data_IF_836009246371
#
_entry.id   IF_836009246371
#
_cell.length_a   1.000
_cell.length_b   1.000
_cell.length_c   1.000
_cell.angle_alpha   90.00
_cell.angle_beta   90.00
_cell.angle_gamma   90.00
#
_symmetry.space_group_name_H-M   'P 1'
#
loop_
_entity.id
_entity.type
_entity.pdbx_description
1 polymer ?
#
# COMPACT_ATOMS: atom_id res chain seq x y z
N UNK A 1 0.80 2.01 -5.70
CA UNK A 1 0.29 0.36 -5.66
C UNK A 1 1.27 -1.23 -4.61
N UNK A 2 0.69 -1.49 -4.22
CA UNK A 2 1.06 -2.47 -3.80
C UNK A 2 2.36 -2.81 -2.90
N UNK A 3 2.70 -1.78 -2.15
CA UNK A 3 4.05 -1.63 -1.50
C UNK A 3 4.67 -3.07 -1.07
N UNK A 4 5.73 -3.06 -0.97
CA UNK A 4 6.13 -4.14 0.10
C UNK A 4 6.87 -3.14 1.37
N UNK A 5 5.91 -2.84 2.36
CA UNK A 5 5.84 -2.22 3.63
C UNK A 5 7.38 -2.49 4.62
N UNK A 6 7.22 -3.90 4.28
CA UNK A 6 8.18 -5.00 5.50
C UNK A 6 8.94 -6.34 4.88
N UNK A 7 10.01 -5.85 4.45
CA UNK A 7 10.71 -6.74 3.23
C UNK A 7 11.21 -8.11 4.91
N UNK A 8 11.17 -7.75 5.89
CA UNK A 8 11.52 -8.39 7.04
C UNK A 8 10.65 -9.83 7.10
N UNK A 9 9.27 -9.15 6.95
CA UNK A 9 8.41 -9.96 7.33
C UNK A 9 7.50 -10.88 5.72
N UNK A 10 8.29 -10.25 4.53
CA UNK A 10 7.68 -10.63 3.39
C UNK A 10 8.64 -11.67 2.49
N UNK A 11 10.56 -11.37 3.58
CA UNK A 11 11.49 -12.13 3.00
C UNK A 11 10.78 -13.94 2.80
N UNK A 12 10.52 -14.49 3.34
CA UNK A 12 9.65 -15.91 4.35
C UNK A 12 8.59 -16.57 2.97
N UNK A 13 8.15 -15.44 2.18
CA UNK A 13 7.34 -15.63 1.39
C UNK A 13 7.21 -16.04 0.39
N UNK A 14 6.33 -16.44 -0.53
CA UNK A 14 6.40 -16.95 -1.98
C UNK A 14 5.13 -15.87 -2.67
N UNK A 15 5.63 -15.94 -4.01
CA UNK A 15 4.66 -15.15 -5.07
C UNK A 15 3.08 -16.26 -5.37
N UNK A 16 2.39 -15.98 -4.80
CA UNK A 16 1.34 -17.24 -5.07
C UNK A 16 1.02 -17.49 -6.86
N UNK A 17 0.91 -16.34 -7.66
CA UNK A 17 0.65 -16.58 -8.83
C UNK A 17 1.90 -17.52 -9.88
N UNK A 18 3.49 -17.40 -9.17
CA UNK A 18 4.26 -17.92 -10.17
C UNK A 18 5.22 -19.12 -8.76
N UNK A 19 4.86 -18.95 -7.60
CA UNK A 19 6.01 -19.71 -6.83
C UNK A 19 7.06 -19.62 -6.73
N UNK A 20 7.25 -18.36 -6.62
CA UNK A 20 8.94 -17.97 -6.87
C UNK A 20 8.80 -17.48 -5.64
N UNK A 21 10.46 -17.96 -4.93
CA UNK A 21 10.76 -17.63 -3.32
C UNK A 21 11.05 -16.04 -2.99
N UNK A 22 10.63 -15.43 -2.25
CA UNK A 22 10.93 -14.09 -2.22
C UNK A 22 11.95 -13.61 -1.83
N UNK A 23 12.92 -14.80 -0.80
CA UNK A 23 14.48 -14.31 -0.81
C UNK A 23 14.99 -14.25 -1.66
N UNK A 24 15.09 -14.89 -2.88
CA UNK A 24 15.80 -14.06 -4.51
C UNK A 24 15.30 -13.27 -4.82
N UNK A 25 14.12 -12.68 -5.12
CA UNK A 25 13.66 -11.07 -5.20
C UNK A 25 14.83 -10.21 -4.49
N UNK A 26 14.52 -10.67 -3.13
CA UNK A 26 14.82 -9.63 -2.33
C UNK A 26 17.04 -9.71 -2.68
N UNK A 27 16.94 -10.87 -2.04
CA UNK A 27 18.92 -10.92 -2.70
C UNK A 27 19.25 -10.38 -3.46
N UNK A 28 18.84 -11.13 -4.93
CA UNK A 28 19.73 -10.82 -6.22
C UNK A 28 18.40 -9.98 -7.08
N UNK A 29 17.36 -10.29 -7.34
CA UNK A 29 16.48 -9.93 -7.80
C UNK A 29 16.38 -8.20 -8.12
N UNK A 30 15.08 -7.84 -8.24
CA UNK A 30 14.66 -6.45 -8.17
C UNK A 30 14.80 -5.65 -7.19
N UNK A 31 15.04 -6.27 -6.02
CA UNK A 31 15.62 -5.30 -4.28
C UNK A 31 17.40 -5.16 -4.43
N UNK A 32 17.74 -5.99 -4.53
CA UNK A 32 19.19 -6.07 -4.97
C UNK A 32 19.80 -6.20 -3.80
N UNK A 33 19.75 -6.50 -2.53
CA UNK A 33 19.93 -6.07 -0.71
C UNK A 33 21.10 -6.84 -0.87
N UNK A 34 21.36 -8.03 -1.79
CA UNK A 34 23.06 -8.75 -1.90
C UNK A 34 23.10 -9.59 -0.76
N UNK A 35 22.09 -9.71 -0.02
CA UNK A 35 23.23 -11.60 1.49
C UNK A 35 20.90 -11.59 2.08
N UNK A 36 21.30 -12.58 2.44
CA UNK A 36 20.43 -13.17 3.40
C UNK A 36 19.61 -12.09 4.59
N UNK A 37 18.82 -12.76 4.73
CA UNK A 37 18.47 -11.96 6.01
C UNK A 37 18.83 -12.23 7.65
N UNK A 38 19.45 -13.63 7.22
CA UNK A 38 20.17 -14.34 8.82
C UNK A 38 21.51 -14.11 8.03
N UNK A 39 22.01 -13.94 7.30
CA UNK A 39 23.49 -13.39 7.04
C UNK A 39 24.13 -12.35 8.28
N UNK A 40 25.40 -12.61 8.24
CA UNK A 40 25.72 -11.34 9.60
C UNK A 40 25.58 -10.17 9.13
N UNK A 41 25.02 -9.38 9.81
CA UNK A 41 24.56 -7.27 9.62
C UNK A 41 23.38 -8.09 8.17
N UNK A 42 22.53 -9.25 7.86
CA UNK A 42 21.59 -9.20 6.48
C UNK A 42 20.38 -8.10 7.42
N UNK A 43 19.91 -8.74 8.69
CA UNK A 43 18.94 -8.11 9.55
C UNK A 43 18.58 -6.79 9.41
N UNK A 44 19.85 -5.94 9.87
CA UNK A 44 19.97 -4.44 9.57
C UNK A 44 19.70 -3.97 8.24
N UNK A 45 20.53 -4.44 7.03
CA UNK A 45 19.88 -4.24 6.02
C UNK A 45 18.71 -4.43 5.89
N UNK A 46 17.67 -5.02 5.68
CA UNK A 46 16.34 -5.43 5.57
C UNK A 46 15.07 -4.39 6.83
N UNK A 47 15.61 -4.41 7.52
CA UNK A 47 15.01 -3.06 8.53
C UNK A 47 15.74 -1.80 7.65
N UNK A 48 16.33 -1.70 7.19
CA UNK A 48 16.70 -0.14 6.84
C UNK A 48 16.20 0.23 5.59
N UNK A 49 15.38 -1.03 4.74
CA UNK A 49 14.67 -1.06 2.94
C UNK A 49 13.50 -1.61 3.94
N UNK A 50 13.31 -1.43 5.01
CA UNK A 50 11.52 -1.61 5.21
C UNK A 50 11.06 -0.26 5.12
N UNK A 51 9.73 0.29 4.66
CA UNK A 51 9.40 1.87 5.21
C UNK A 51 8.57 1.72 6.30
N UNK A 52 8.23 0.38 6.97
CA UNK A 52 7.66 0.26 8.19
C UNK A 52 8.27 0.79 9.41
N UNK A 53 8.83 0.19 9.46
CA UNK A 53 10.30 0.81 10.67
C UNK A 53 10.88 2.58 10.75
N UNK A 54 10.43 3.00 9.36
CA UNK A 54 10.73 4.36 9.05
C UNK A 54 9.19 5.62 9.33
N UNK A 55 8.04 4.87 9.23
CA UNK A 55 7.04 5.03 8.94
C UNK A 55 6.65 7.14 10.34
N UNK A 56 7.38 6.54 11.59
CA UNK A 56 7.56 7.88 11.85
C UNK A 56 8.04 8.94 11.54
N UNK A 57 9.23 8.64 10.67
CA UNK A 57 9.80 9.96 9.90
C UNK A 57 9.01 10.36 8.55
N UNK A 58 7.83 10.02 8.02
CA UNK A 58 6.61 10.65 7.28
C UNK A 58 6.13 11.28 7.63
N UNK A 59 5.86 12.75 6.63
CA UNK A 59 5.71 13.25 6.89
C UNK A 59 4.63 14.08 5.45
N UNK A 60 4.91 13.43 4.44
CA UNK A 60 3.82 13.31 3.28
C UNK A 60 2.74 12.34 3.27
N UNK A 61 1.31 12.87 2.58
CA UNK A 61 0.20 12.51 2.99
C UNK A 61 0.21 11.20 1.99
N UNK A 62 -0.23 9.81 2.50
CA UNK A 62 0.31 8.86 1.82
C UNK A 62 -1.45 8.07 1.37
N UNK A 63 -1.75 7.91 0.02
CA UNK A 63 -2.40 6.47 -0.50
C UNK A 63 -1.69 5.57 -0.85
N UNK A 64 -2.24 5.03 -0.67
CA UNK A 64 -2.07 3.56 -0.57
C UNK A 64 -3.35 2.78 -1.85
N UNK A 65 -3.00 1.99 -1.84
CA UNK A 65 -3.75 0.89 -3.18
C UNK A 65 -3.14 -0.59 -3.09
N UNK A 66 -3.87 -1.34 -2.57
CA UNK A 66 -3.44 -2.65 -2.42
C UNK A 66 -4.63 -3.82 -2.17
N UNK A 67 -4.67 -4.83 -2.88
CA UNK A 67 -6.03 -5.25 -3.05
C UNK A 67 -5.59 -7.09 -2.55
N UNK A 68 -6.81 -7.48 -2.16
CA UNK A 68 -7.04 -8.72 -1.09
C UNK A 68 -6.44 -10.15 -2.00
N UNK A 69 -6.43 -10.37 -3.46
CA UNK A 69 -6.09 -11.23 -4.15
C UNK A 69 -4.71 -11.17 -4.71
N UNK A 70 -3.73 -10.31 -4.21
CA UNK A 70 -2.70 -9.37 -4.89
C UNK A 70 -1.98 -10.94 -4.72
N UNK A 71 -1.59 -11.51 -5.64
CA UNK A 71 -0.35 -12.99 -5.79
C UNK A 71 0.92 -12.49 -6.01
N UNK A 72 0.82 -11.31 -6.37
CA UNK A 72 2.51 -11.14 -6.37
C UNK A 72 3.30 -10.53 -4.97
N UNK A 73 2.30 -9.48 -4.45
CA UNK A 73 2.86 -8.85 -3.19
C UNK A 73 1.60 -9.01 -1.88
N UNK A 74 2.03 -10.16 -0.90
CA UNK A 74 0.95 -10.00 0.20
C UNK A 74 0.09 -8.62 0.51
N UNK A 75 -0.76 -8.65 0.27
CA UNK A 75 -1.67 -8.06 0.78
C UNK A 75 -1.23 -7.35 2.25
N UNK A 76 -1.16 -7.87 3.30
CA UNK A 76 -0.69 -7.45 4.59
C UNK A 76 0.31 -6.88 4.85
N UNK A 77 1.42 -6.85 3.65
CA UNK A 77 2.10 -5.87 3.34
C UNK A 77 1.79 -4.38 3.32
N UNK A 78 0.56 -3.85 2.81
CA UNK A 78 -0.28 -2.37 2.69
C UNK A 78 -0.57 -2.43 4.01
N UNK A 79 -1.22 -3.27 4.52
CA UNK A 79 -1.98 -3.00 5.65
C UNK A 79 -0.68 -2.62 6.76
N UNK A 80 0.41 -3.49 6.69
CA UNK A 80 1.38 -2.78 7.78
C UNK A 80 2.04 -1.89 7.88
N UNK A 81 2.12 -1.30 6.91
CA UNK A 81 2.32 0.04 6.27
C UNK A 81 1.03 1.54 6.36
N UNK A 82 0.01 0.92 6.09
CA UNK A 82 -1.11 1.44 6.64
C UNK A 82 -1.40 2.03 8.01
N UNK A 83 -1.35 1.05 8.65
CA UNK A 83 -1.64 0.49 10.20
C UNK A 83 0.24 1.57 10.67
N UNK A 84 0.90 2.13 10.22
CA UNK A 84 2.06 2.34 11.10
C UNK A 84 2.09 3.81 11.07
N UNK A 85 1.82 4.05 9.56
CA UNK A 85 1.50 5.30 9.36
C UNK A 85 0.22 6.27 10.39
N UNK A 86 -0.74 5.09 10.33
CA UNK A 86 -2.41 5.57 10.73
C UNK A 86 -1.52 5.77 12.69
N UNK A 87 -0.57 4.63 12.96
CA UNK A 87 0.02 4.82 14.67
C UNK A 87 0.75 5.88 15.27
N UNK A 88 0.98 6.37 14.16
CA UNK A 88 2.04 7.86 13.59
C UNK A 88 1.08 9.14 13.87
N UNK A 89 0.22 9.28 13.53
CA UNK A 89 -0.98 10.09 12.94
C UNK A 89 -0.58 10.33 11.80
N UNK A 90 -0.17 10.07 10.98
CA UNK A 90 0.22 10.64 9.38
C UNK A 90 -1.05 10.46 8.72
N UNK A 91 -1.34 11.38 7.95
CA UNK A 91 -2.23 11.28 6.80
C UNK A 91 -2.55 10.56 5.90
N UNK A 92 -2.93 8.81 6.28
CA UNK A 92 -2.74 7.82 5.19
C UNK A 92 -4.19 7.38 5.00
N UNK A 93 -4.04 6.73 3.43
CA UNK A 93 -5.53 6.14 3.37
C UNK A 93 -5.28 4.72 2.52
N UNK A 94 -6.14 4.07 2.78
CA UNK A 94 -5.51 2.54 2.13
C UNK A 94 -7.11 2.30 1.08
N UNK A 95 -6.77 1.77 -0.14
CA UNK A 95 -8.32 1.40 -0.99
C UNK A 95 -7.70 0.17 -1.22
N UNK A 96 -8.48 -0.64 -0.98
CA UNK A 96 -9.14 -1.88 -1.15
C UNK A 96 -9.98 -2.11 -2.32
N UNK A 97 -9.56 -3.00 -3.30
CA UNK A 97 -10.68 -3.30 -4.24
C UNK A 97 -10.82 -5.33 -4.18
N UNK A 98 -11.45 -5.87 -3.61
CA UNK A 98 -11.64 -6.73 -3.42
C UNK A 98 -11.59 -8.19 -5.12
N UNK A 99 -11.56 -9.27 -4.84
CA UNK A 99 -11.02 -9.90 -5.74
C UNK A 99 -10.22 -9.86 -6.78
N UNK A 100 -9.58 -8.32 -6.73
CA UNK A 100 -8.26 -7.91 -7.36
C UNK A 100 -6.68 -8.41 -7.16
N UNK A 101 -6.53 -8.55 -8.35
CA UNK A 101 -4.98 -9.18 -8.39
C UNK A 101 -3.95 -7.96 -8.11
N UNK A 102 -2.72 -8.12 -8.09
CA UNK A 102 -1.66 -7.19 -8.14
C UNK A 102 -2.02 -5.97 -9.05
N UNK A 103 -2.67 -5.93 -10.51
CA UNK A 103 -3.18 -4.92 -11.03
C UNK A 103 -4.72 -4.95 -11.30
N UNK A 104 -4.98 -3.77 -11.27
CA UNK A 104 -6.68 -3.59 -11.66
C UNK A 104 -7.12 -3.98 -12.69
N UNK A 105 -7.67 -5.28 -13.09
CA UNK A 105 -8.40 -5.03 -14.34
C UNK A 105 -9.93 -5.19 -14.60
N UNK A 106 -10.70 -5.02 -13.40
CA UNK A 106 -11.94 -4.56 -13.47
C UNK A 106 -12.01 -2.88 -13.80
N UNK A 107 -13.20 -2.34 -14.90
CA UNK A 107 -13.01 -1.47 -15.58
C UNK A 107 -13.75 -0.38 -14.47
N UNK A 108 -14.48 -0.70 -13.64
CA UNK A 108 -15.05 0.27 -12.60
C UNK A 108 -14.34 0.20 -11.71
N UNK A 109 -13.32 -0.50 -11.02
CA UNK A 109 -12.34 -0.42 -10.16
C UNK A 109 -11.77 0.23 -10.45
N UNK A 110 -10.83 0.43 -12.09
CA UNK A 110 -9.99 1.53 -12.65
C UNK A 110 -10.21 2.76 -12.43
N UNK A 111 -11.86 2.99 -12.66
CA UNK A 111 -12.56 4.35 -12.84
C UNK A 111 -12.17 4.60 -11.56
N UNK A 112 -12.47 4.10 -10.25
CA UNK A 112 -13.17 4.50 -8.94
C UNK A 112 -11.23 4.94 -8.04
N UNK A 113 -10.58 4.28 -8.67
CA UNK A 113 -8.99 4.12 -8.45
C UNK A 113 -8.23 5.72 -9.01
N UNK A 114 -8.50 5.77 -10.53
CA UNK A 114 -8.56 6.87 -11.60
C UNK A 114 -8.64 8.18 -10.70
N UNK A 115 -9.77 8.31 -10.24
CA UNK A 115 -11.06 9.25 -9.82
C UNK A 115 -10.42 9.64 -8.44
N UNK A 116 -10.23 8.55 -7.11
CA UNK A 116 -9.55 9.03 -6.33
C UNK A 116 -8.14 9.14 -5.92
N UNK A 117 -7.13 9.19 -7.23
CA UNK A 117 -5.91 9.44 -7.91
C UNK A 117 -6.03 10.94 -7.76
N UNK A 118 -7.34 11.65 -8.22
CA UNK A 118 -7.01 13.32 -9.29
C UNK A 118 -7.33 13.63 -8.43
N UNK A 119 -8.68 13.29 -7.43
CA UNK A 119 -9.43 13.98 -6.18
C UNK A 119 -8.21 14.11 -5.17
N UNK A 120 -7.25 13.28 -4.86
CA UNK A 120 -5.95 13.10 -3.68
C UNK A 120 -4.97 14.15 -4.30
N UNK A 121 -4.27 14.40 -5.54
CA UNK A 121 -3.51 15.24 -5.81
C UNK A 121 -4.32 16.59 -5.51
N UNK A 122 -5.45 16.66 -6.76
CA UNK A 122 -5.93 18.15 -6.96
C UNK A 122 -6.38 18.80 -5.44
N UNK A 123 -6.18 18.01 -4.17
CA UNK A 123 -6.13 18.31 -2.74
C UNK A 123 -5.39 18.91 -2.64
N UNK A 124 -4.17 17.79 -2.57
CA UNK A 124 -2.81 18.32 -2.27
C UNK A 124 -1.95 19.13 -2.86
N UNK A 125 -2.01 18.95 -4.27
CA UNK A 125 -1.20 19.85 -5.54
C UNK A 125 -1.65 20.99 -5.41
N UNK A 126 -3.21 21.17 -5.80
CA UNK A 126 -3.61 22.58 -6.38
C UNK A 126 -4.72 23.05 -5.37
N UNK A 127 -4.59 22.46 -3.99
CA UNK A 127 -5.67 23.16 -3.00
C UNK A 127 -7.23 23.11 -3.13
N UNK A 128 -7.54 21.71 -4.04
CA UNK A 128 -9.16 21.72 -4.02
C UNK A 128 -9.68 21.23 -2.73
N UNK A 129 -10.55 21.24 -2.21
CA UNK A 129 -11.72 21.10 -1.19
C UNK A 129 -11.10 19.32 -1.52
N UNK A 130 -10.70 18.82 0.18
CA UNK A 130 -11.05 17.41 -0.03
C UNK A 130 -12.20 16.80 0.26
N UNK A 131 -12.64 15.75 -0.75
CA UNK A 131 -13.23 14.71 -0.48
C UNK A 131 -13.64 13.66 0.14
N UNK A 132 -15.28 13.19 0.74
CA UNK A 132 -15.92 12.96 1.49
C UNK A 132 -14.83 11.82 1.91
N UNK A 133 -14.67 11.04 1.28
CA UNK A 133 -13.49 9.98 1.01
C UNK A 133 -12.38 9.89 2.18
N UNK A 134 -11.88 11.11 2.18
CA UNK A 134 -10.60 11.48 2.88
C UNK A 134 -11.36 11.68 3.99
N UNK A 135 -12.07 12.61 4.40
CA UNK A 135 -12.92 13.23 5.77
C UNK A 135 -13.20 12.20 6.53
N UNK A 136 -14.16 11.51 6.00
CA UNK A 136 -15.22 10.72 6.82
C UNK A 136 -15.31 9.22 7.16
N UNK A 137 -14.30 8.91 5.27
CA UNK A 137 -14.06 7.83 5.10
C UNK A 137 -15.67 7.19 4.21
N UNK A 138 -15.72 5.65 3.77
CA UNK A 138 -16.53 5.21 3.23
C UNK A 138 -17.21 3.95 4.23
N UNK A 139 -17.81 4.09 5.17
CA UNK A 139 -18.17 3.08 5.88
C UNK A 139 -18.50 1.58 5.08
N UNK A 140 -18.21 0.58 5.46
CA UNK A 140 -18.08 -1.05 5.00
C UNK A 140 -19.51 -1.22 4.81
N UNK A 141 -20.17 -1.05 5.57
CA UNK A 141 -22.12 -0.96 5.32
C UNK A 141 -22.36 -0.60 4.01
N UNK A 142 -21.75 0.58 3.63
CA UNK A 142 -22.09 1.47 2.49
C UNK A 142 -21.16 0.95 0.80
N UNK A 143 -20.39 0.04 0.69
CA UNK A 143 -19.45 -0.33 -0.04
C UNK A 143 -20.10 -1.19 -1.27
N UNK A 144 -20.08 -0.04 -2.14
CA UNK A 144 -20.47 -0.45 -3.46
C UNK A 144 -21.58 0.64 -3.64
N UNK A 145 -21.95 1.42 -2.65
CA UNK A 145 -23.08 1.95 -2.60
C UNK A 145 -23.22 3.39 -2.82
N UNK A 146 -22.16 4.06 -1.61
CA UNK A 146 -22.01 5.21 -1.43
C UNK A 146 -20.07 5.42 -1.63
N UNK A 147 -19.58 6.50 -2.63
CA UNK A 147 -18.19 6.41 -2.81
C UNK A 147 -17.46 7.66 -2.47
N UNK A 148 -18.01 8.75 -1.92
CA UNK A 148 -17.52 9.60 -0.91
C UNK A 148 -16.94 10.84 -2.02
N UNK A 149 -17.69 10.82 -3.01
CA UNK A 149 -16.81 11.81 -4.28
C UNK A 149 -16.99 13.08 -4.12
N UNK A 150 -18.15 13.72 -3.20
CA UNK A 150 -18.23 14.91 -3.02
C UNK A 150 -17.12 15.73 -2.48
N UNK A 151 -17.19 16.86 -2.93
CA UNK A 151 -15.79 17.71 -2.08
C UNK A 151 -16.79 17.78 -0.91
N UNK A 152 -16.08 18.27 -0.08
CA UNK A 152 -16.50 18.98 1.69
C UNK A 152 -16.32 20.43 1.18
N UNK A 153 -17.22 21.39 1.97
CA UNK A 153 -17.18 22.68 2.47
C UNK A 153 -15.78 23.50 2.78
#
# INVERSE_FOLDING_TARGET
GAPVGNMTSAYGGIRWESGMVRAMQYEHGQSRIGTSLWADGGLDLYIENSPVFHADKVKTPVLIMHNDADGAVPWYQGIEFFMSLRRFGNPAWLLQYNDEAHNLVERRNCMDLSRRLQQFFDHYLMGAPAPAWMVTGVPQTRKGQYFGFELTE
#
